data_IF_970581768423
#
_entry.id   IF_970581768423
#
_cell.length_a   1.000
_cell.length_b   1.000
_cell.length_c   1.000
_cell.angle_alpha   90.00
_cell.angle_beta   90.00
_cell.angle_gamma   90.00
#
_symmetry.space_group_name_H-M   'P 1'
#
loop_
_entity.id
_entity.type
_entity.pdbx_description
1 polymer ?
#
# COMPACT_ATOMS: atom_id res chain seq x y z
N UNK A 1 -0.07 33.06 -15.84
CA UNK A 1 0.64 32.36 -17.16
C UNK A 1 1.38 30.89 -15.98
N UNK A 2 0.06 30.16 -16.26
CA UNK A 2 0.67 28.80 -15.76
C UNK A 2 1.35 27.83 -16.50
N UNK A 3 2.32 27.95 -16.51
CA UNK A 3 3.72 27.15 -17.61
C UNK A 3 3.44 25.41 -17.22
N UNK A 4 4.20 25.44 -17.85
CA UNK A 4 5.00 23.21 -17.88
C UNK A 4 5.82 23.88 -16.47
N UNK A 5 6.72 25.06 -16.37
CA UNK A 5 7.85 25.59 -15.61
C UNK A 5 7.24 25.60 -13.96
N UNK A 6 5.89 25.74 -13.79
CA UNK A 6 5.51 25.79 -12.49
C UNK A 6 4.93 24.65 -11.99
N UNK A 7 4.82 23.36 -12.98
CA UNK A 7 4.44 22.33 -12.31
C UNK A 7 5.63 21.95 -12.02
N UNK A 8 6.91 22.18 -12.90
CA UNK A 8 7.76 21.32 -12.53
C UNK A 8 8.64 21.78 -11.56
N UNK A 9 8.46 23.15 -11.21
CA UNK A 9 8.93 23.92 -9.94
C UNK A 9 8.11 23.18 -8.95
N UNK A 10 6.70 23.00 -8.81
CA UNK A 10 6.37 22.45 -7.48
C UNK A 10 6.67 20.73 -7.75
N UNK A 11 7.14 20.15 -8.25
CA UNK A 11 7.61 18.72 -8.29
C UNK A 11 9.30 18.84 -7.95
N UNK A 12 9.92 19.81 -8.39
CA UNK A 12 11.14 20.16 -7.54
C UNK A 12 10.89 20.42 -6.25
N UNK A 13 10.26 21.32 -5.77
CA UNK A 13 9.84 21.91 -4.06
C UNK A 13 10.17 20.92 -3.47
N UNK A 14 8.69 19.55 -4.35
CA UNK A 14 8.45 18.37 -3.12
C UNK A 14 9.91 18.10 -3.18
N UNK A 15 10.93 17.50 -4.21
CA UNK A 15 11.72 16.71 -3.95
C UNK A 15 13.56 17.47 -3.37
N UNK A 16 13.47 18.67 -3.55
CA UNK A 16 14.39 19.60 -3.72
C UNK A 16 14.33 21.05 -2.67
N UNK A 17 13.30 21.10 -2.50
CA UNK A 17 12.80 22.43 -1.33
C UNK A 17 14.19 22.06 0.20
N UNK A 18 14.27 23.54 0.34
CA UNK A 18 15.28 23.26 1.96
C UNK A 18 13.96 22.81 2.78
N UNK A 19 12.80 22.51 3.24
CA UNK A 19 12.05 22.04 3.82
C UNK A 19 11.78 20.26 3.46
N UNK A 20 13.45 19.62 3.66
CA UNK A 20 12.64 18.53 3.35
C UNK A 20 11.69 18.37 5.03
N UNK A 21 10.68 17.86 5.32
CA UNK A 21 9.83 17.28 6.07
C UNK A 21 10.39 16.13 5.69
N UNK A 22 11.47 15.44 6.27
CA UNK A 22 11.60 13.67 6.34
C UNK A 22 10.04 13.93 7.15
N UNK A 23 9.53 13.49 5.60
CA UNK A 23 8.13 12.44 6.28
C UNK A 23 8.68 11.18 6.86
N UNK A 24 8.84 10.81 7.92
CA UNK A 24 9.26 9.55 8.75
C UNK A 24 8.58 8.49 8.16
N UNK A 25 9.35 7.50 7.00
CA UNK A 25 9.15 6.36 6.70
C UNK A 25 9.40 5.45 6.95
N UNK A 26 9.81 5.60 8.41
CA UNK A 26 10.13 4.14 8.93
C UNK A 26 10.51 4.74 10.82
N UNK A 27 10.19 3.05 11.38
CA UNK A 27 10.36 3.89 13.33
C UNK A 27 11.51 3.02 13.43
N UNK A 28 12.62 3.48 14.16
CA UNK A 28 14.09 3.22 14.73
C UNK A 28 13.09 3.04 16.10
N UNK A 29 13.55 2.07 17.18
CA UNK A 29 13.01 1.66 18.82
C UNK A 29 14.42 3.18 18.98
N UNK A 30 13.36 4.08 20.28
CA UNK A 30 14.56 4.61 21.23
C UNK A 30 14.62 3.90 22.72
N UNK A 31 14.15 2.66 22.97
CA UNK A 31 14.37 2.23 23.64
C UNK A 31 14.57 0.47 23.39
N UNK A 32 14.90 -0.72 24.27
CA UNK A 32 15.34 -1.91 24.21
C UNK A 32 14.26 -2.88 24.95
N UNK A 33 13.80 -3.89 24.44
CA UNK A 33 12.71 -4.16 25.41
C UNK A 33 11.54 -5.52 24.36
N UNK A 34 10.69 -6.16 25.03
CA UNK A 34 9.49 -6.52 23.64
C UNK A 34 8.66 -5.99 22.63
N UNK A 35 8.98 -6.36 22.41
CA UNK A 35 7.95 -5.94 21.22
C UNK A 35 6.31 -6.33 21.23
N UNK A 36 5.41 -5.26 21.37
CA UNK A 36 3.89 -5.88 21.20
C UNK A 36 2.84 -5.07 20.05
N UNK A 37 2.51 -5.92 19.10
CA UNK A 37 1.93 -5.58 18.19
C UNK A 37 0.20 -4.95 18.79
N UNK A 38 -0.46 -3.90 18.93
CA UNK A 38 -1.84 -4.30 19.41
C UNK A 38 -2.80 -3.69 18.37
N UNK A 39 -3.52 -3.89 18.39
CA UNK A 39 -5.40 -3.85 16.83
C UNK A 39 -4.69 -4.60 15.63
N UNK A 40 -3.91 -5.42 15.84
CA UNK A 40 -3.63 -5.96 14.48
C UNK A 40 -4.20 -7.06 13.49
N UNK A 41 -4.22 -6.82 12.14
CA UNK A 41 -4.26 -7.55 11.32
C UNK A 41 -3.66 -7.29 10.04
N UNK A 42 -2.31 -8.48 10.41
CA UNK A 42 -1.45 -8.65 10.04
C UNK A 42 -1.74 -9.74 8.70
N UNK A 43 -0.81 -9.68 7.79
CA UNK A 43 -0.91 -10.06 6.57
C UNK A 43 1.02 -10.96 6.71
N UNK A 44 1.12 -11.85 5.89
CA UNK A 44 2.40 -11.85 5.30
C UNK A 44 2.64 -12.19 4.29
N UNK A 45 3.62 -11.84 3.77
CA UNK A 45 3.71 -11.54 1.74
C UNK A 45 4.51 -12.58 1.27
N UNK A 46 4.26 -12.25 -0.06
CA UNK A 46 5.11 -13.51 -0.37
C UNK A 46 6.71 -13.25 0.10
N UNK A 47 7.34 -12.58 0.36
CA UNK A 47 8.71 -12.62 0.90
C UNK A 47 9.10 -12.91 2.13
N UNK A 48 7.89 -13.26 2.71
CA UNK A 48 7.39 -13.53 4.51
C UNK A 48 7.47 -12.35 5.49
N UNK A 49 7.52 -10.95 4.53
CA UNK A 49 7.49 -10.18 5.32
C UNK A 49 5.76 -9.56 6.08
N UNK A 50 6.06 -9.35 7.34
CA UNK A 50 4.70 -8.89 7.85
C UNK A 50 4.12 -7.46 7.17
N UNK A 51 3.12 -7.64 7.03
CA UNK A 51 2.45 -6.06 6.20
C UNK A 51 1.50 -6.34 6.95
N UNK A 52 1.14 -4.65 7.77
CA UNK A 52 0.02 -4.45 8.33
C UNK A 52 -1.16 -3.84 7.71
N UNK A 53 -2.13 -4.81 7.76
CA UNK A 53 -3.94 -4.08 7.19
C UNK A 53 -4.56 -3.73 8.42
N UNK A 54 -4.09 -3.37 9.70
CA UNK A 54 -4.42 -2.64 10.53
C UNK A 54 -4.66 -1.25 10.51
N UNK A 55 -5.73 -0.55 9.96
CA UNK A 55 -5.38 1.06 10.13
C UNK A 55 -5.21 2.22 11.24
N UNK A 56 -5.53 1.13 12.71
CA UNK A 56 -5.49 1.91 14.42
C UNK A 56 -3.83 0.96 14.69
N UNK A 57 -3.20 0.13 13.78
CA UNK A 57 -2.20 -0.63 14.21
C UNK A 57 -1.28 0.12 15.17
N UNK A 58 -0.99 -0.23 16.12
CA UNK A 58 0.09 0.43 17.25
C UNK A 58 1.07 -0.91 17.92
N UNK A 59 2.49 0.00 17.62
CA UNK A 59 3.62 -0.82 18.38
C UNK A 59 3.90 -0.61 19.45
N UNK A 60 3.99 -1.52 20.75
CA UNK A 60 4.76 -0.78 21.98
C UNK A 60 6.14 -1.53 22.35
N UNK A 61 6.95 -0.67 22.92
CA UNK A 61 8.10 -1.56 23.48
C UNK A 61 7.39 -1.64 25.05
N UNK A 62 7.33 -2.96 25.82
CA UNK A 62 7.48 -2.83 26.90
C UNK A 62 8.83 -3.61 27.67
N UNK A 63 9.09 -3.20 28.78
CA UNK A 63 10.43 -3.58 29.16
C UNK A 63 10.28 -4.68 30.12
N UNK A 64 11.34 -5.40 31.09
CA UNK A 64 10.82 -6.59 31.95
C UNK A 64 10.11 -6.59 32.70
N UNK A 65 9.71 -5.44 32.98
CA UNK A 65 8.52 -5.68 34.30
C UNK A 65 7.41 -5.41 33.49
N UNK A 66 7.13 -5.42 32.10
CA UNK A 66 5.72 -5.33 31.57
C UNK A 66 5.53 -3.76 31.13
N UNK A 67 6.51 -3.27 31.83
CA UNK A 67 5.84 -1.33 31.79
C UNK A 67 6.36 -1.10 30.15
N UNK A 68 5.52 -0.16 29.58
CA UNK A 68 5.42 0.31 28.50
C UNK A 68 6.32 1.83 28.18
N UNK A 69 7.23 1.04 27.55
CA UNK A 69 8.54 2.43 27.34
C UNK A 69 8.43 3.15 26.18
N UNK A 70 7.67 2.80 25.30
CA UNK A 70 7.42 3.10 23.74
C UNK A 70 6.11 3.15 23.03
N UNK A 71 5.77 4.05 22.59
CA UNK A 71 4.24 4.09 21.68
C UNK A 71 4.46 3.95 20.32
N UNK A 72 4.35 3.43 19.37
CA UNK A 72 4.86 3.85 17.47
C UNK A 72 3.38 4.10 16.77
N UNK A 73 2.07 4.38 16.37
CA UNK A 73 1.42 4.44 15.24
C UNK A 73 1.66 3.90 14.30
N UNK A 74 0.92 3.17 13.70
CA UNK A 74 1.75 2.66 12.12
C UNK A 74 0.72 2.13 11.46
N UNK A 75 0.83 3.67 10.30
CA UNK A 75 0.54 3.25 9.16
C UNK A 75 -0.01 1.97 8.36
N UNK A 76 -0.98 2.09 7.58
CA UNK A 76 -1.60 0.74 7.05
C UNK A 76 -0.76 0.55 5.93
N UNK A 77 -0.43 -0.78 5.39
CA UNK A 77 0.46 -1.07 4.36
C UNK A 77 2.17 -1.19 5.11
N UNK A 78 2.38 -1.05 5.97
CA UNK A 78 3.79 -0.70 6.59
C UNK A 78 4.48 -2.37 6.46
N UNK A 79 5.53 -2.60 6.42
CA UNK A 79 5.99 -3.55 6.61
C UNK A 79 6.64 -3.65 7.81
N UNK A 80 6.61 -4.69 8.55
CA UNK A 80 7.40 -5.36 9.90
C UNK A 80 8.13 -6.08 9.93
N UNK A 81 9.28 -5.72 10.45
CA UNK A 81 10.56 -6.47 10.42
C UNK A 81 10.78 -7.75 11.65
N UNK A 82 9.88 -7.12 12.88
CA UNK A 82 9.94 -8.29 14.10
C UNK A 82 8.29 -8.78 14.33
N UNK A 83 8.31 -9.92 14.82
CA UNK A 83 6.77 -10.44 15.27
C UNK A 83 6.62 -9.92 16.53
N UNK A 84 5.57 -10.27 16.64
CA UNK A 84 4.67 -9.96 18.10
C UNK A 84 5.63 -10.79 18.88
N UNK A 85 5.86 -9.99 20.40
CA UNK A 85 6.62 -10.39 21.64
C UNK A 85 7.86 -11.01 20.82
N UNK A 86 8.58 -10.40 19.95
CA UNK A 86 10.47 -10.33 19.99
C UNK A 86 10.88 -9.68 20.59
N UNK A 87 12.06 -9.94 21.24
CA UNK A 87 12.90 -8.78 21.77
C UNK A 87 14.09 -7.45 20.55
N UNK A 88 13.11 -6.29 20.97
CA UNK A 88 14.18 -5.55 19.88
C UNK A 88 15.68 -4.50 21.08
N UNK A 89 16.47 -4.51 20.53
CA UNK A 89 17.56 -3.34 21.18
C UNK A 89 16.70 -2.17 20.53
N UNK A 90 17.66 -1.00 21.46
CA UNK A 90 17.54 0.35 21.12
C UNK A 90 18.49 0.43 19.55
N UNK A 91 17.74 1.61 19.03
CA UNK A 91 18.46 1.86 17.30
C UNK A 91 17.94 1.06 16.82
N UNK A 92 16.96 0.04 16.43
CA UNK A 92 16.79 -0.78 16.05
C UNK A 92 15.24 -0.46 14.89
N UNK A 93 15.81 -0.57 13.32
CA UNK A 93 14.44 -0.30 12.84
C UNK A 93 13.44 -1.66 13.05
N UNK A 94 12.18 -1.26 13.04
CA UNK A 94 10.97 -2.44 13.22
C UNK A 94 10.17 -2.06 12.31
N UNK A 95 9.93 -0.94 11.60
CA UNK A 95 8.91 -0.70 10.59
C UNK A 95 9.40 -0.07 9.55
N UNK A 96 8.68 0.41 8.11
CA UNK A 96 8.74 0.98 7.42
C UNK A 96 7.61 0.72 6.66
N UNK A 97 7.73 2.01 5.68
CA UNK A 97 6.23 2.47 4.84
C UNK A 97 7.20 3.25 3.72
N UNK A 98 5.98 3.11 2.45
CA UNK A 98 6.19 4.47 1.45
C UNK A 98 5.02 5.17 1.74
N UNK A 99 5.77 6.51 2.67
CA UNK A 99 5.10 8.11 2.74
C UNK A 99 4.31 8.21 1.44
N UNK A 100 4.78 8.08 0.09
CA UNK A 100 4.34 8.64 -1.00
C UNK A 100 2.36 7.62 -1.69
N UNK A 101 2.96 6.62 -1.36
CA UNK A 101 2.06 5.53 -1.71
C UNK A 101 0.88 5.15 -0.91
N UNK A 102 -0.08 4.83 -1.40
CA UNK A 102 -1.44 4.32 -0.39
C UNK A 102 -1.84 3.14 -0.97
N UNK A 103 -1.04 1.79 -0.47
CA UNK A 103 -1.56 0.47 -1.02
C UNK A 103 -2.84 -0.10 -1.03
N UNK A 104 -2.93 -1.13 -1.83
CA UNK A 104 -4.61 -1.78 -2.05
C UNK A 104 -3.71 -3.32 -2.04
N UNK A 105 -4.02 -4.09 -0.92
CA UNK A 105 -3.32 -5.19 -0.77
C UNK A 105 -4.40 -6.05 -0.89
N UNK A 106 -4.38 -7.32 -1.10
CA UNK A 106 -5.02 -8.24 -1.48
C UNK A 106 -5.10 -8.87 -0.17
N UNK A 107 -6.47 -9.29 0.52
CA UNK A 107 -6.36 -9.99 1.61
C UNK A 107 -6.41 -11.66 1.81
N UNK A 108 -6.56 -11.79 0.39
CA UNK A 108 -7.13 -13.43 0.45
C UNK A 108 -6.24 -13.78 -1.17
N UNK A 109 -6.26 -14.81 -1.20
CA UNK A 109 -5.56 -15.66 -2.61
C UNK A 109 -6.48 -15.64 -3.69
N UNK A 110 -6.34 -15.71 -5.11
CA UNK A 110 -6.77 -16.13 -5.69
C UNK A 110 -6.38 -15.40 -7.26
N UNK A 111 -7.18 -14.86 -8.15
CA UNK A 111 -7.17 -15.03 -9.32
C UNK A 111 -7.39 -13.20 -9.10
N UNK A 112 -6.71 -12.32 -9.72
CA UNK A 112 -7.04 -11.39 -10.17
C UNK A 112 -7.86 -10.86 -11.35
N UNK A 113 -8.85 -10.19 -11.37
CA UNK A 113 -10.09 -10.04 -12.42
C UNK A 113 -10.21 -8.88 -12.29
N UNK A 114 -9.67 -8.35 -13.88
CA UNK A 114 -9.96 -7.20 -14.41
C UNK A 114 -11.54 -6.67 -13.83
N UNK A 115 -11.93 -5.43 -13.95
CA UNK A 115 -13.59 -4.96 -13.81
C UNK A 115 -13.69 -3.68 -13.86
N UNK A 116 -14.50 -3.47 -15.60
CA UNK A 116 -14.16 -1.74 -15.87
C UNK A 116 -12.88 -1.34 -15.76
N UNK A 117 -11.65 -2.00 -16.59
CA UNK A 117 -10.24 -0.96 -16.74
C UNK A 117 -9.85 -1.92 -17.87
N UNK A 118 -10.35 -0.27 -19.03
CA UNK A 118 -10.30 -0.95 -20.30
C UNK A 118 -9.07 0.24 -20.98
N UNK A 119 -9.00 -0.49 -21.93
CA UNK A 119 -7.38 0.11 -22.07
C UNK A 119 -7.68 1.27 -23.02
N UNK A 120 -6.98 2.49 -22.41
CA UNK A 120 -7.52 3.82 -23.60
C UNK A 120 -8.61 4.68 -23.23
N UNK A 121 -9.63 4.05 -21.76
CA UNK A 121 -10.77 4.36 -21.27
C UNK A 121 -10.67 4.76 -20.00
N UNK A 122 -10.23 3.76 -19.13
CA UNK A 122 -9.95 3.74 -17.63
C UNK A 122 -8.55 3.76 -17.35
N UNK A 123 -7.88 2.70 -18.07
CA UNK A 123 -6.41 2.23 -17.76
C UNK A 123 -5.59 2.88 -19.38
N UNK A 124 -4.46 3.61 -19.20
CA UNK A 124 -3.24 4.09 -19.80
C UNK A 124 -2.21 2.99 -19.59
N UNK A 125 -1.50 2.66 -20.51
CA UNK A 125 -0.03 2.25 -20.25
C UNK A 125 0.98 2.85 -20.56
N UNK A 126 2.05 2.99 -19.91
CA UNK A 126 2.85 4.30 -19.82
C UNK A 126 3.98 3.46 -19.64
N UNK A 127 5.04 3.53 -21.11
CA UNK A 127 6.51 2.64 -21.59
C UNK A 127 7.00 3.23 -20.57
N UNK A 128 8.23 3.44 -19.56
CA UNK A 128 9.42 4.10 -19.29
C UNK A 128 10.53 3.96 -20.03
N UNK A 129 11.00 4.91 -20.93
CA UNK A 129 11.91 4.58 -21.96
C UNK A 129 13.30 4.50 -21.04
N UNK A 130 13.47 4.62 -20.23
CA UNK A 130 14.85 4.32 -19.29
C UNK A 130 14.75 2.62 -18.81
N UNK A 131 13.74 2.58 -18.25
CA UNK A 131 13.69 1.20 -17.87
C UNK A 131 13.59 0.21 -18.93
N UNK A 132 12.55 0.84 -19.61
CA UNK A 132 11.94 -0.70 -20.33
C UNK A 132 10.72 -1.31 -20.00
N UNK A 133 10.33 -0.72 -18.67
CA UNK A 133 9.17 -1.13 -17.56
C UNK A 133 7.98 -0.56 -18.42
N UNK A 134 6.88 -1.06 -18.55
CA UNK A 134 5.56 -1.29 -18.78
C UNK A 134 4.95 -0.85 -17.61
N UNK A 135 4.36 0.42 -17.63
CA UNK A 135 3.30 0.28 -16.03
C UNK A 135 2.01 0.61 -17.00
N UNK A 136 0.97 0.14 -15.98
CA UNK A 136 -0.31 0.51 -16.22
C UNK A 136 -1.09 1.31 -15.25
N UNK A 137 -1.25 2.29 -15.48
CA UNK A 137 -2.51 3.45 -14.71
C UNK A 137 -3.77 3.76 -14.93
N UNK A 138 -4.21 3.97 -13.79
CA UNK A 138 -5.73 4.31 -13.78
C UNK A 138 -5.65 5.96 -14.44
N UNK A 139 -6.80 6.19 -15.51
CA UNK A 139 -6.86 7.18 -15.96
C UNK A 139 -8.46 7.72 -15.19
N UNK A 140 -8.57 8.99 -15.42
CA UNK A 140 -9.67 9.82 -15.03
C UNK A 140 -10.73 9.24 -16.23
N UNK A 141 -11.31 8.35 -16.11
CA UNK A 141 -12.79 8.23 -17.33
C UNK A 141 -13.81 8.46 -16.91
N UNK A 142 -14.06 9.97 -15.82
CA UNK A 142 -15.28 10.78 -15.84
C UNK A 142 -15.07 11.77 -16.92
N UNK A 143 -13.94 11.91 -17.55
CA UNK A 143 -13.55 13.32 -17.91
C UNK A 143 -13.32 12.98 -19.60
N UNK A 144 -12.81 11.66 -20.00
CA UNK A 144 -12.70 11.10 -20.80
C UNK A 144 -13.49 10.00 -21.88
N UNK A 145 -14.30 9.61 -21.01
CA UNK A 145 -16.02 8.90 -21.95
C UNK A 145 -17.20 9.56 -21.34
N UNK A 146 -18.11 9.08 -22.16
CA UNK A 146 -19.67 9.52 -22.02
C UNK A 146 -20.02 8.40 -21.33
N UNK A 147 -19.06 7.23 -20.42
CA UNK A 147 -20.35 6.26 -19.87
C UNK A 147 -19.19 6.44 -18.24
N UNK A 148 -20.36 7.43 -17.28
CA UNK A 148 -19.75 7.65 -16.23
C UNK A 148 -19.70 6.86 -15.25
N UNK A 149 -20.72 5.35 -15.37
CA UNK A 149 -20.67 4.42 -14.58
C UNK A 149 -20.26 3.67 -14.71
N UNK A 150 -18.82 3.38 -15.06
CA UNK A 150 -17.38 2.73 -14.88
C UNK A 150 -16.90 2.76 -13.37
N UNK A 151 -16.81 1.42 -12.97
CA UNK A 151 -16.62 1.44 -11.66
C UNK A 151 -15.13 0.40 -11.22
N UNK A 152 -13.59 1.28 -12.15
CA UNK A 152 -12.80 0.57 -12.51
C UNK A 152 -12.20 0.00 -10.64
N UNK A 153 -11.73 -1.79 -10.93
CA UNK A 153 -11.96 -2.50 -9.79
C UNK A 153 -11.30 -3.51 -10.26
N UNK A 154 -10.50 -4.12 -9.15
CA UNK A 154 -9.62 -5.67 -9.22
C UNK A 154 -10.97 -6.26 -8.06
N UNK A 155 -11.21 -7.74 -8.95
CA UNK A 155 -11.78 -8.37 -8.09
C UNK A 155 -11.48 -10.22 -7.58
N UNK A 156 -11.34 -10.81 -6.65
CA UNK A 156 -10.25 -12.02 -6.83
C UNK A 156 -11.14 -12.82 -7.06
N UNK A 157 -10.89 -13.74 -7.76
CA UNK A 157 -12.26 -15.13 -8.23
C UNK A 157 -11.12 -16.21 -7.61
N UNK A 158 -12.08 -17.23 -7.12
CA UNK A 158 -11.56 -18.70 -6.91
C UNK A 158 -11.36 -19.58 -8.90
N UNK A 159 -10.85 -20.76 -8.38
CA UNK A 159 -10.36 -21.33 -9.68
C UNK A 159 -11.95 -21.43 -10.69
N UNK A 160 -13.08 -21.43 -9.89
CA UNK A 160 -14.04 -22.01 -10.73
C UNK A 160 -15.13 -19.96 -11.04
N UNK A 161 -14.04 -19.34 -11.03
CA UNK A 161 -14.65 -18.27 -11.42
C UNK A 161 -15.29 -16.95 -10.52
N UNK A 162 -15.64 -18.25 -9.24
CA UNK A 162 -16.70 -16.94 -8.49
C UNK A 162 -16.03 -16.34 -7.63
N UNK A 163 -16.66 -14.74 -7.54
CA UNK A 163 -15.94 -13.73 -6.60
C UNK A 163 -15.80 -14.05 -4.99
N UNK A 164 -14.06 -14.59 -4.57
CA UNK A 164 -13.84 -14.78 -3.10
C UNK A 164 -14.61 -13.98 -2.24
N UNK A 165 -15.07 -14.26 -1.07
CA UNK A 165 -15.21 -13.11 0.13
C UNK A 165 -14.13 -13.15 0.93
N UNK A 166 -14.09 -11.41 1.05
CA UNK A 166 -13.22 -11.31 2.26
C UNK A 166 -13.69 -11.97 4.07
N UNK A 167 -12.29 -11.53 4.42
CA UNK A 167 -12.93 -11.90 6.37
C UNK A 167 -14.51 -11.08 7.06
N UNK A 168 -14.78 -9.97 6.09
CA UNK A 168 -15.99 -9.57 6.66
C UNK A 168 -17.40 -10.28 6.24
N UNK A 169 -17.28 -10.98 5.49
CA UNK A 169 -18.25 -11.63 4.50
C UNK A 169 -18.64 -10.86 3.21
N UNK A 170 -17.78 -9.29 2.69
CA UNK A 170 -18.06 -8.73 1.50
C UNK A 170 -17.31 -9.80 0.61
N UNK A 171 -17.84 -9.36 -0.59
CA UNK A 171 -16.78 -9.86 -1.92
C UNK A 171 -15.47 -9.06 -1.55
N UNK A 172 -14.66 -9.86 -2.66
CA UNK A 172 -13.20 -9.33 -2.33
C UNK A 172 -13.11 -8.50 -4.02
N UNK A 173 -13.77 -7.37 -3.42
CA UNK A 173 -13.36 -6.14 -4.39
C UNK A 173 -12.90 -5.41 -4.13
N UNK A 174 -11.70 -4.46 -5.14
CA UNK A 174 -10.91 -3.39 -4.55
C UNK A 174 -10.91 -2.42 -5.91
N UNK A 175 -11.86 -1.25 -5.07
CA UNK A 175 -11.96 -0.44 -6.07
C UNK A 175 -10.94 0.55 -6.24
N UNK A 176 -10.75 1.27 -7.31
CA UNK A 176 -9.72 2.01 -8.14
C UNK A 176 -9.86 3.41 -8.08
N UNK A 177 -9.09 3.98 -7.96
CA UNK A 177 -9.02 5.58 -7.74
C UNK A 177 -8.03 6.12 -9.29
N UNK A 178 -8.22 7.30 -9.78
CA UNK A 178 -7.28 7.54 -10.96
C UNK A 178 -6.11 7.62 -10.29
N UNK A 179 -4.83 7.38 -11.20
CA UNK A 179 -3.57 7.60 -10.96
C UNK A 179 -3.32 6.51 -10.19
N UNK A 180 -4.11 5.59 -9.36
CA UNK A 180 -3.30 4.14 -8.92
C UNK A 180 -2.41 3.43 -10.67
N UNK A 181 -1.64 2.81 -10.17
CA UNK A 181 -0.64 2.12 -10.78
C UNK A 181 -0.95 0.59 -10.51
N UNK A 182 -1.28 -0.08 -11.27
CA UNK A 182 -1.69 -1.63 -11.45
C UNK A 182 -0.27 -2.47 -11.37
N UNK A 183 -0.23 -2.83 -10.05
CA UNK A 183 1.01 -4.22 -10.22
C UNK A 183 0.48 -5.62 -10.21
N UNK A 184 -0.86 -6.10 -10.64
CA UNK A 184 -1.05 -6.81 -11.13
C UNK A 184 -1.93 -6.90 -12.40
N UNK A 185 -1.42 -8.48 -13.00
CA UNK A 185 -2.46 -8.43 -14.45
C UNK A 185 -3.36 -9.28 -14.18
N UNK A 186 -4.52 -9.00 -15.12
CA UNK A 186 -5.79 -9.49 -15.15
C UNK A 186 -5.43 -10.88 -15.41
N UNK A 187 -6.21 -12.25 -14.58
CA UNK A 187 -5.89 -13.49 -14.70
C UNK A 187 -4.40 -14.28 -14.12
N UNK A 188 -3.63 -13.14 -13.47
CA UNK A 188 -2.73 -13.43 -12.59
C UNK A 188 -3.24 -13.96 -11.34
N UNK A 189 -2.42 -15.41 -10.72
CA UNK A 189 -2.72 -15.89 -9.55
C UNK A 189 -1.77 -15.00 -8.68
N UNK A 190 -2.66 -14.74 -6.92
CA UNK A 190 -2.92 -14.14 -6.04
C UNK A 190 -1.72 -15.26 -4.88
N UNK A 191 -0.94 -14.86 -4.00
CA UNK A 191 -1.00 -15.75 -2.94
C UNK A 191 -1.01 -14.68 -1.63
#
# INVERSE_FOLDING_TARGET
IGEPGTQLTMRTFHVGGTASIKQDSQIITKSEGVLKVINTNLLEDSKKNLVVMGRNTQLSIEDENGLQTAVYKVPYGSKLFFKNGEKVKKNTKICEWDPYTTPVIAEKSGIANYVDLIDGVSIAETLDDATGISTKTVIDWKTQSKNTDLKPRITLRDEKGNVIKKADDNEARYYLVPDSILSVKDGQKIF
#
